data_IF_250300679552
#
_entry.id   IF_250300679552
#
_cell.length_a   1.000
_cell.length_b   1.000
_cell.length_c   1.000
_cell.angle_alpha   90.00
_cell.angle_beta   90.00
_cell.angle_gamma   90.00
#
_symmetry.space_group_name_H-M   'P 1'
#
loop_
_entity.id
_entity.type
_entity.pdbx_description
1 polymer ?
#
# COMPACT_ATOMS: atom_id res chain seq x y z
N UNK A 1 17.89 20.15 14.93
CA UNK A 1 17.15 19.97 15.78
C UNK A 1 18.43 19.42 17.45
N UNK A 2 18.31 20.16 18.23
CA UNK A 2 19.17 19.42 19.55
C UNK A 2 18.56 18.75 20.46
N UNK A 3 18.65 17.77 20.56
CA UNK A 3 17.84 17.05 21.52
C UNK A 3 17.61 16.69 22.53
N UNK A 4 18.90 17.57 23.55
CA UNK A 4 19.13 17.88 24.82
C UNK A 4 18.36 19.27 25.25
N UNK A 5 17.28 19.58 24.52
CA UNK A 5 16.60 21.05 24.88
C UNK A 5 15.29 20.22 24.64
N UNK A 6 15.08 18.90 23.88
CA UNK A 6 13.66 18.81 24.11
C UNK A 6 13.15 18.16 25.29
N UNK A 7 11.76 18.31 25.88
CA UNK A 7 11.46 17.38 27.03
C UNK A 7 10.71 16.46 26.46
N UNK A 8 11.11 15.52 26.19
CA UNK A 8 10.49 13.94 26.48
C UNK A 8 9.53 13.76 27.76
N UNK A 9 9.42 14.18 28.44
CA UNK A 9 8.86 13.10 29.48
C UNK A 9 7.27 12.16 29.43
N UNK A 10 7.07 12.74 28.15
CA UNK A 10 5.59 11.97 27.41
C UNK A 10 6.43 10.80 26.66
N UNK A 11 7.62 10.44 25.99
CA UNK A 11 8.20 9.77 25.08
C UNK A 11 9.26 9.29 25.81
N UNK A 12 9.18 7.56 25.29
CA UNK A 12 10.72 6.95 25.59
C UNK A 12 11.86 7.45 24.01
N UNK A 13 12.42 7.22 24.39
CA UNK A 13 13.49 7.59 23.55
C UNK A 13 14.40 6.53 22.74
N UNK A 14 13.96 5.92 21.87
CA UNK A 14 14.18 4.36 20.79
C UNK A 14 15.45 4.33 20.97
N UNK A 15 15.85 5.39 19.60
CA UNK A 15 16.90 5.65 18.80
C UNK A 15 16.93 7.07 18.85
N UNK A 16 18.01 7.72 18.54
CA UNK A 16 18.78 8.75 18.38
C UNK A 16 20.13 9.06 17.00
N UNK A 17 20.31 9.14 15.92
CA UNK A 17 20.78 9.01 14.77
C UNK A 17 21.24 10.31 14.03
N UNK A 18 22.60 10.19 13.69
CA UNK A 18 22.72 11.54 12.74
C UNK A 18 22.93 10.48 11.25
N UNK A 19 21.95 11.11 10.54
CA UNK A 19 21.64 10.93 9.15
C UNK A 19 22.79 11.45 8.12
N UNK A 20 24.03 11.40 8.12
CA UNK A 20 24.97 12.35 7.88
C UNK A 20 24.92 12.34 5.82
N UNK A 21 24.03 11.82 5.45
CA UNK A 21 23.69 11.38 3.76
C UNK A 21 22.60 12.83 3.83
N UNK A 22 21.59 12.74 4.82
CA UNK A 22 20.58 13.70 4.74
C UNK A 22 20.88 14.82 5.27
N UNK A 23 22.25 15.66 5.74
CA UNK A 23 22.73 16.50 7.10
C UNK A 23 21.46 16.57 7.49
N UNK A 24 20.54 15.23 8.61
CA UNK A 24 19.58 15.28 9.30
C UNK A 24 19.57 14.54 10.67
N UNK A 25 18.90 14.83 11.65
CA UNK A 25 19.25 13.85 12.91
C UNK A 25 17.23 13.10 12.80
N UNK A 26 17.73 12.03 12.69
CA UNK A 26 16.78 11.05 13.08
C UNK A 26 16.47 11.07 14.59
N UNK A 27 15.00 11.05 14.76
CA UNK A 27 14.69 10.37 15.99
C UNK A 27 13.73 9.50 16.37
N UNK A 28 13.75 7.93 16.76
CA UNK A 28 12.71 7.20 16.67
C UNK A 28 12.25 7.26 18.58
N UNK A 29 10.95 7.87 18.48
CA UNK A 29 10.07 7.66 19.81
C UNK A 29 8.56 6.95 19.80
N UNK A 30 8.43 6.46 21.12
CA UNK A 30 7.50 5.82 21.35
C UNK A 30 6.58 6.65 22.54
N UNK A 31 5.59 6.92 22.45
CA UNK A 31 4.55 7.91 22.89
C UNK A 31 4.07 6.81 24.51
N UNK A 32 4.57 7.30 25.61
CA UNK A 32 4.11 6.18 26.95
C UNK A 32 2.60 5.72 26.75
N UNK A 33 1.94 7.02 27.35
CA UNK A 33 0.56 6.34 26.58
C UNK A 33 -0.25 5.50 26.20
N UNK A 34 0.03 6.33 24.79
CA UNK A 34 -1.23 5.42 23.81
C UNK A 34 -0.20 4.51 23.04
N UNK A 35 0.99 4.37 23.10
CA UNK A 35 2.05 3.37 22.33
C UNK A 35 2.67 3.66 21.06
N UNK A 36 2.09 4.80 20.78
CA UNK A 36 2.37 5.45 19.22
C UNK A 36 3.85 5.42 19.16
N UNK A 37 4.18 5.20 17.49
CA UNK A 37 5.87 5.09 16.83
C UNK A 37 5.48 6.65 16.39
N UNK A 38 6.74 7.28 16.66
CA UNK A 38 7.05 8.57 15.90
C UNK A 38 8.41 8.63 15.62
N UNK A 39 8.48 8.49 14.24
CA UNK A 39 9.73 8.49 13.59
C UNK A 39 10.26 10.59 13.10
N UNK A 40 11.21 10.90 13.30
CA UNK A 40 11.08 12.35 13.18
C UNK A 40 12.72 12.67 12.38
N UNK A 41 12.73 12.88 11.28
CA UNK A 41 13.97 13.19 10.68
C UNK A 41 14.11 14.79 10.21
N UNK A 42 14.83 15.50 11.61
CA UNK A 42 14.33 16.84 11.71
C UNK A 42 15.88 17.27 10.38
N UNK A 43 15.21 18.65 9.81
CA UNK A 43 16.56 19.20 9.16
C UNK A 43 16.70 20.82 8.89
N UNK A 44 16.73 20.88 7.50
CA UNK A 44 16.78 23.02 7.12
C UNK A 44 15.21 22.77 5.96
N UNK A 45 15.16 21.36 5.49
CA UNK A 45 14.20 21.59 4.69
C UNK A 45 12.57 21.62 4.97
N UNK A 46 12.44 23.18 4.23
CA UNK A 46 11.21 23.77 4.46
C UNK A 46 9.87 23.43 3.94
N UNK A 47 9.81 21.73 3.24
CA UNK A 47 8.81 21.01 2.67
C UNK A 47 8.90 20.21 3.68
N UNK A 48 7.95 20.43 4.81
CA UNK A 48 7.95 19.76 5.77
C UNK A 48 6.90 18.35 5.86
N UNK A 49 6.51 17.52 5.90
CA UNK A 49 6.30 16.39 5.69
C UNK A 49 5.36 15.73 6.99
N UNK A 50 4.13 15.25 6.78
CA UNK A 50 3.93 14.50 8.21
C UNK A 50 3.01 13.39 7.41
N UNK A 51 3.30 12.14 7.93
CA UNK A 51 2.51 10.95 8.20
C UNK A 51 1.94 10.07 8.70
N UNK A 52 0.52 9.72 8.98
CA UNK A 52 0.62 8.51 9.80
C UNK A 52 -0.31 7.43 9.02
N UNK A 53 0.59 6.16 9.57
CA UNK A 53 -0.31 5.24 9.06
C UNK A 53 -0.48 4.12 10.18
N UNK A 54 -0.93 2.93 9.63
CA UNK A 54 -1.41 2.00 10.38
C UNK A 54 -1.41 0.67 9.84
N UNK A 55 -1.18 -0.57 10.56
CA UNK A 55 -0.78 -1.84 9.95
C UNK A 55 -2.15 -2.58 10.03
N UNK A 56 -3.01 -2.37 8.81
CA UNK A 56 -4.50 -3.07 8.27
C UNK A 56 -4.21 -4.18 7.25
N UNK A 57 -4.40 -5.31 7.97
CA UNK A 57 -4.02 -6.70 7.30
C UNK A 57 -5.31 -6.76 6.55
N UNK A 58 -5.67 -7.19 5.53
CA UNK A 58 -7.19 -7.77 5.14
C UNK A 58 -6.77 -9.59 5.29
N UNK A 59 -8.27 -9.73 5.90
CA UNK A 59 -8.63 -11.23 6.23
C UNK A 59 -10.12 -11.73 5.34
N UNK A 60 -10.65 -10.78 3.93
CA UNK A 60 -11.36 -11.35 3.47
C UNK A 60 -10.87 -9.92 2.17
N UNK A 61 -12.08 -10.20 0.89
CA UNK A 61 -11.66 -9.46 -0.46
C UNK A 61 -13.13 -8.64 -0.53
N UNK A 62 -13.28 -7.60 1.09
CA UNK A 62 -14.28 -7.21 0.52
C UNK A 62 -13.81 -5.28 0.29
N UNK A 63 -12.69 -5.21 0.24
CA UNK A 63 -11.72 -4.35 0.13
C UNK A 63 -12.02 -3.23 1.76
N UNK A 64 -12.06 -3.22 3.17
CA UNK A 64 -12.91 -3.38 3.86
C UNK A 64 -11.63 -1.81 4.17
N UNK A 65 -10.51 -1.93 3.83
CA UNK A 65 -9.19 -1.22 4.40
C UNK A 65 -9.50 -0.20 3.50
N UNK A 66 -9.51 -0.28 2.18
CA UNK A 66 -9.67 0.75 1.19
C UNK A 66 -11.08 1.78 1.16
N UNK A 67 -11.93 1.27 1.77
CA UNK A 67 -13.15 1.76 1.81
C UNK A 67 -13.07 2.80 3.63
N UNK A 68 -12.38 2.40 4.18
CA UNK A 68 -12.21 2.45 5.73
C UNK A 68 -11.16 4.37 5.05
N UNK A 69 -9.97 3.84 4.22
CA UNK A 69 -9.40 4.94 3.72
C UNK A 69 -9.80 6.40 2.89
N UNK A 70 -11.05 6.15 2.20
CA UNK A 70 -11.87 6.59 1.96
C UNK A 70 -12.72 7.38 2.61
N UNK A 71 -13.45 6.43 3.64
CA UNK A 71 -14.23 6.93 4.31
C UNK A 71 -13.68 7.99 5.64
N UNK A 72 -12.59 7.70 6.15
CA UNK A 72 -12.22 8.87 7.38
C UNK A 72 -11.65 9.73 7.14
N UNK A 73 -11.52 10.63 5.62
CA UNK A 73 -11.65 11.27 4.64
C UNK A 73 -13.07 12.42 4.41
N UNK A 74 -14.09 11.65 4.81
CA UNK A 74 -15.08 12.28 4.60
C UNK A 74 -15.82 12.87 6.02
N UNK A 75 -15.22 13.75 6.73
CA UNK A 75 -15.83 14.45 7.71
C UNK A 75 -15.09 14.08 9.04
N UNK A 76 -14.87 14.53 10.15
CA UNK A 76 -14.50 14.09 11.80
C UNK A 76 -14.91 15.35 12.48
N UNK A 77 -14.94 14.72 14.03
CA UNK A 77 -14.71 15.97 14.98
C UNK A 77 -15.13 16.99 15.17
N UNK A 78 -13.49 17.49 14.52
CA UNK A 78 -13.40 18.51 14.49
C UNK A 78 -13.56 19.52 13.24
N UNK A 79 -13.97 18.60 11.91
CA UNK A 79 -14.27 19.24 11.11
C UNK A 79 -15.34 18.27 9.73
N UNK A 80 -16.40 18.24 10.79
CA UNK A 80 -17.87 18.07 10.33
C UNK A 80 -18.24 18.50 8.95
N UNK A 81 -17.62 18.80 8.00
CA UNK A 81 -18.05 18.88 6.69
C UNK A 81 -17.86 17.67 5.86
N UNK A 82 -18.58 17.72 4.76
CA UNK A 82 -18.98 16.74 4.01
C UNK A 82 -17.99 16.10 3.14
N UNK A 83 -16.13 16.53 3.06
CA UNK A 83 -15.44 16.55 2.31
C UNK A 83 -14.00 17.47 2.81
N UNK A 84 -13.38 17.09 4.31
CA UNK A 84 -12.48 17.79 4.22
C UNK A 84 -11.09 18.02 2.90
N UNK A 85 -11.16 16.34 2.70
CA UNK A 85 -9.84 16.27 1.79
C UNK A 85 -9.86 17.21 0.53
N UNK A 86 -11.00 17.57 -0.46
CA UNK A 86 -11.90 18.12 -1.63
C UNK A 86 -11.22 19.27 -0.80
N UNK A 87 -11.87 20.17 0.14
CA UNK A 87 -11.86 21.61 0.20
C UNK A 87 -10.09 21.46 1.10
N UNK A 88 -9.42 21.01 1.60
CA UNK A 88 -8.22 20.57 1.22
C UNK A 88 -7.09 21.18 0.09
N UNK A 89 -7.46 19.80 -1.14
CA UNK A 89 -7.22 20.14 -2.27
C UNK A 89 -7.23 21.56 -2.91
N UNK A 90 -8.50 22.35 -2.68
CA UNK A 90 -8.63 23.28 -3.50
C UNK A 90 -8.08 24.42 -2.78
N UNK A 91 -8.12 24.18 -1.14
CA UNK A 91 -7.28 26.11 -0.71
C UNK A 91 -6.34 25.67 0.35
N UNK A 92 -6.24 24.69 0.20
CA UNK A 92 -4.82 24.77 1.38
C UNK A 92 -2.95 24.65 0.31
N UNK A 93 -1.99 25.47 1.02
CA UNK A 93 -1.13 25.56 0.10
C UNK A 93 0.31 24.09 0.35
N UNK A 94 -0.96 22.99 0.33
CA UNK A 94 -0.21 21.52 0.32
C UNK A 94 1.11 21.18 -1.08
N UNK A 95 1.77 20.76 -0.79
CA UNK A 95 2.85 20.42 -2.04
C UNK A 95 2.52 19.03 -2.16
N UNK A 96 1.92 18.19 -1.37
CA UNK A 96 1.29 16.78 -1.17
C UNK A 96 0.18 16.30 0.10
N UNK A 97 -1.01 15.69 -0.52
CA UNK A 97 -1.89 15.51 0.01
C UNK A 97 -1.85 14.24 -0.31
N UNK A 98 -2.27 12.99 0.10
CA UNK A 98 -2.82 11.49 -0.45
C UNK A 98 -3.31 10.90 0.98
N UNK A 99 -3.98 9.91 0.74
CA UNK A 99 -3.94 8.62 1.25
C UNK A 99 -3.72 7.45 0.30
N UNK A 100 -3.39 6.13 1.02
CA UNK A 100 -3.12 5.31 0.10
C UNK A 100 -3.49 3.67 1.47
N UNK A 101 -4.10 2.96 0.68
CA UNK A 101 -4.38 1.40 1.19
C UNK A 101 -3.34 0.76 -0.01
N UNK A 102 -2.15 -0.08 1.21
CA UNK A 102 -1.63 -1.51 1.02
C UNK A 102 -1.96 -2.45 1.01
N UNK A 103 -1.21 -3.56 0.83
CA UNK A 103 -1.31 -5.38 0.90
C UNK A 103 -1.54 -5.05 2.45
N UNK A 104 -0.92 -4.51 3.94
CA UNK A 104 -1.28 -4.82 4.68
C UNK A 104 -1.17 -3.36 5.67
N UNK A 105 -1.06 -1.96 4.95
CA UNK A 105 -1.12 -1.14 5.62
C UNK A 105 -1.93 -0.25 4.96
N UNK A 106 -2.20 0.99 5.79
CA UNK A 106 -3.13 2.43 5.29
C UNK A 106 -2.44 3.64 5.68
N UNK A 107 -1.80 4.51 5.57
CA UNK A 107 -1.22 5.52 5.30
C UNK A 107 -1.73 6.99 5.15
N UNK A 108 -1.66 7.85 5.48
CA UNK A 108 -2.21 9.16 5.02
C UNK A 108 -1.28 10.42 5.05
N UNK A 109 -0.36 10.17 3.96
CA UNK A 109 0.93 11.58 3.76
C UNK A 109 0.40 12.88 3.54
N UNK A 110 0.75 13.87 4.00
CA UNK A 110 0.53 14.95 3.77
C UNK A 110 2.22 16.21 3.50
N UNK A 111 2.13 16.94 3.21
CA UNK A 111 3.37 18.19 2.93
C UNK A 111 2.76 19.52 2.87
N UNK A 112 3.66 20.67 2.80
CA UNK A 112 4.00 21.85 3.29
C UNK A 112 4.80 22.30 3.49
N UNK A 113 5.26 23.48 2.73
CA UNK A 113 6.34 24.49 2.91
C UNK A 113 6.01 26.03 3.66
N UNK A 114 4.33 25.76 4.05
CA UNK A 114 3.82 26.96 4.67
C UNK A 114 4.12 26.36 6.04
N UNK A 115 3.60 26.91 7.53
CA UNK A 115 3.93 26.23 8.58
C UNK A 115 2.16 26.10 9.11
N UNK A 116 2.25 27.05 9.13
CA UNK A 116 0.51 27.84 9.16
C UNK A 116 -0.30 26.17 8.44
N UNK A 117 -0.06 26.23 7.61
CA UNK A 117 -1.29 25.09 6.33
C UNK A 117 -0.26 23.73 7.44
N UNK A 118 0.58 23.43 6.99
CA UNK A 118 1.07 22.19 7.66
C UNK A 118 0.38 21.81 8.83
N UNK A 119 0.78 22.74 10.21
CA UNK A 119 -0.24 22.46 11.04
C UNK A 119 -1.77 22.51 10.71
N UNK A 120 -2.40 23.08 9.73
CA UNK A 120 -3.73 22.81 9.92
C UNK A 120 -3.96 20.82 9.29
N UNK A 121 -3.17 21.07 8.17
CA UNK A 121 -3.79 19.75 7.45
C UNK A 121 -3.08 18.31 8.01
N UNK A 122 -2.09 18.49 9.01
CA UNK A 122 -1.65 17.89 10.10
C UNK A 122 -2.96 17.74 10.81
N UNK A 123 -3.23 18.52 11.59
CA UNK A 123 -4.57 18.31 12.36
C UNK A 123 -6.03 17.67 11.55
N UNK A 124 -6.48 18.67 10.41
CA UNK A 124 -7.76 17.65 9.88
C UNK A 124 -7.56 16.16 9.57
N UNK A 125 -6.28 15.00 9.40
CA UNK A 125 -5.90 13.93 8.68
C UNK A 125 -5.47 13.71 10.33
N UNK A 126 -5.21 14.01 11.55
CA UNK A 126 -5.17 13.48 12.62
C UNK A 126 -6.50 13.14 13.42
N UNK A 127 -7.34 14.40 13.03
CA UNK A 127 -8.79 14.17 13.38
C UNK A 127 -9.81 13.30 13.07
N UNK A 128 -9.35 13.25 11.49
CA UNK A 128 -10.05 12.90 10.33
C UNK A 128 -9.69 10.52 10.65
N UNK A 129 -8.19 10.36 11.27
CA UNK A 129 -8.22 9.04 11.01
C UNK A 129 -8.47 8.18 12.72
N UNK A 130 -8.59 9.31 13.63
CA UNK A 130 -8.94 9.04 14.82
C UNK A 130 -10.37 9.39 15.43
N UNK A 131 -11.18 10.00 14.79
CA UNK A 131 -12.51 10.43 15.29
C UNK A 131 -13.35 10.79 13.68
N UNK A 132 -13.31 10.02 12.91
CA UNK A 132 -14.33 10.21 11.70
C UNK A 132 -15.68 9.97 11.94
N UNK A 133 -16.61 11.03 10.99
CA UNK A 133 -17.90 10.85 11.12
C UNK A 133 -18.53 9.35 10.58
N UNK A 134 -17.52 8.31 10.25
CA UNK A 134 -18.35 7.34 10.03
C UNK A 134 -19.16 6.74 11.00
N UNK A 135 -19.20 6.92 12.62
CA UNK A 135 -19.93 6.08 13.17
C UNK A 135 -21.30 7.10 13.45
N UNK A 136 -21.59 8.07 13.01
CA UNK A 136 -22.48 9.37 13.26
C UNK A 136 -22.96 9.16 11.55
N UNK A 137 -22.66 9.08 10.73
CA UNK A 137 -23.12 9.20 9.11
C UNK A 137 -23.12 8.04 8.52
N UNK A 138 -23.42 6.67 8.60
CA UNK A 138 -23.58 5.41 8.00
C UNK A 138 -23.69 5.67 6.46
N UNK A 139 -24.54 7.25 5.73
CA UNK A 139 -23.99 7.23 4.46
C UNK A 139 -22.67 7.22 3.89
N UNK A 140 -21.73 7.65 4.82
CA UNK A 140 -20.39 7.72 4.41
C UNK A 140 -20.00 6.26 3.65
N UNK A 141 -20.49 5.39 4.61
CA UNK A 141 -20.02 4.18 4.27
C UNK A 141 -20.67 3.51 2.83
N UNK A 142 -21.97 4.27 3.30
CA UNK A 142 -22.78 4.01 1.44
C UNK A 142 -22.43 4.47 0.47
N UNK A 143 -21.93 5.66 0.45
CA UNK A 143 -21.51 6.80 -0.37
C UNK A 143 -19.63 6.25 -1.39
N UNK A 144 -18.88 5.67 -0.08
CA UNK A 144 -17.43 5.58 -0.26
C UNK A 144 -17.19 3.74 -0.71
N UNK A 145 -17.94 3.11 -0.09
CA UNK A 145 -17.64 1.99 -0.01
C UNK A 145 -19.13 0.78 -1.05
N UNK A 146 -20.32 0.65 -0.96
CA UNK A 146 -21.49 0.40 -1.68
C UNK A 146 -22.70 0.43 -1.65
N UNK A 147 -23.51 0.18 -2.14
CA UNK A 147 -25.16 0.13 -1.58
C UNK A 147 -26.14 0.23 -3.26
N UNK A 148 -27.42 -0.11 -3.14
CA UNK A 148 -28.52 -0.26 -4.21
C UNK A 148 -28.95 0.79 -4.26
N UNK A 149 -28.54 1.00 -5.88
CA UNK A 149 -28.92 1.99 -6.35
C UNK A 149 -29.92 2.02 -7.78
N UNK A 150 -31.31 2.83 -7.62
CA UNK A 150 -32.39 2.81 -8.58
C UNK A 150 -32.55 3.84 -9.31
N UNK A 151 -32.64 4.55 -9.55
CA UNK A 151 -32.90 6.12 -10.39
C UNK A 151 -34.74 5.69 -10.98
N UNK A 152 -34.97 5.11 -11.33
CA UNK A 152 -36.67 4.50 -12.19
C UNK A 152 -36.85 3.68 -10.98
N UNK A 153 -38.20 3.30 -11.25
CA UNK A 153 -39.15 2.09 -10.88
C UNK A 153 -38.83 0.93 -11.40
N UNK A 154 -38.83 1.60 -12.75
CA UNK A 154 -38.60 0.33 -14.18
C UNK A 154 -37.43 0.04 -14.28
N UNK A 155 -36.18 0.29 -13.88
CA UNK A 155 -34.71 0.17 -13.85
C UNK A 155 -34.09 -1.04 -13.13
N UNK A 156 -33.28 -1.55 -13.39
CA UNK A 156 -32.50 -3.10 -13.18
C UNK A 156 -32.04 -1.98 -11.91
N UNK A 157 -31.86 -2.66 -10.73
CA UNK A 157 -31.18 -2.39 -9.62
C UNK A 157 -29.61 -2.56 -9.53
N UNK A 158 -29.20 -1.62 -9.64
CA UNK A 158 -27.28 -1.65 -9.39
C UNK A 158 -27.03 -1.90 -7.93
N UNK A 159 -25.43 -1.76 -8.00
CA UNK A 159 -24.54 -1.43 -7.24
C UNK A 159 -23.78 -0.61 -7.80
N UNK A 160 -23.61 0.83 -6.92
CA UNK A 160 -22.84 1.98 -6.69
C UNK A 160 -22.11 2.22 -5.81
N UNK A 161 -20.79 2.61 -5.63
CA UNK A 161 -20.51 3.40 -4.42
C UNK A 161 -18.81 3.90 -4.74
N UNK A 162 -18.28 4.38 -4.61
CA UNK A 162 -16.86 5.57 -4.86
C UNK A 162 -15.76 3.59 -5.42
N UNK A 163 -15.23 3.28 -4.22
CA UNK A 163 -14.13 2.41 -3.99
C UNK A 163 -14.74 1.21 -5.13
N UNK A 164 -16.15 0.72 -5.20
CA UNK A 164 -16.56 -0.51 -5.94
C UNK A 164 -16.61 0.38 -7.10
N UNK A 165 -16.75 1.10 -7.55
CA UNK A 165 -16.31 1.72 -9.18
C UNK A 165 -15.22 1.67 -9.35
N UNK A 166 -14.35 2.10 -8.74
CA UNK A 166 -13.15 2.62 -9.13
C UNK A 166 -12.18 0.70 -8.72
N UNK A 167 -12.62 -0.29 -8.17
CA UNK A 167 -11.94 -1.35 -8.52
C UNK A 167 -13.17 -1.96 -9.75
N UNK A 168 -13.65 -2.14 -9.91
CA UNK A 168 -13.92 -2.68 -11.65
C UNK A 168 -13.15 -1.85 -12.15
N UNK A 169 -13.11 -0.62 -12.34
CA UNK A 169 -12.02 0.00 -13.35
C UNK A 169 -10.72 -1.03 -13.25
N UNK A 170 -10.07 -1.30 -11.62
CA UNK A 170 -8.84 -1.95 -11.80
C UNK A 170 -9.11 -3.23 -12.38
N UNK A 171 -10.19 -3.99 -12.15
CA UNK A 171 -10.28 -5.51 -12.33
C UNK A 171 -10.79 -5.75 -13.98
N UNK A 172 -10.98 -4.57 -14.53
CA UNK A 172 -10.62 -4.07 -15.75
C UNK A 172 -9.49 -4.57 -16.86
N UNK A 173 -8.15 -4.34 -16.05
CA UNK A 173 -6.76 -4.21 -16.53
C UNK A 173 -6.52 -5.51 -16.32
N UNK A 174 -6.04 -6.34 -17.82
CA UNK A 174 -5.43 -7.70 -17.50
C UNK A 174 -4.17 -7.98 -16.75
N UNK A 175 -3.31 -7.18 -16.51
CA UNK A 175 -1.81 -6.65 -15.84
C UNK A 175 -2.75 -7.02 -13.87
N UNK A 176 -3.49 -5.95 -14.15
CA UNK A 176 -3.98 -5.81 -12.65
C UNK A 176 -4.70 -7.29 -12.13
N UNK A 177 -5.21 -8.07 -12.40
CA UNK A 177 -6.02 -9.34 -12.54
C UNK A 177 -4.84 -10.53 -12.50
N UNK A 178 -3.44 -10.36 -13.23
CA UNK A 178 -2.27 -10.92 -13.09
C UNK A 178 -1.91 -11.33 -11.90
N UNK A 179 -1.69 -9.60 -11.58
CA UNK A 179 -1.37 -9.10 -9.89
C UNK A 179 -1.92 -9.73 -9.21
N UNK A 180 -3.22 -9.80 -8.87
CA UNK A 180 -4.04 -10.05 -8.23
C UNK A 180 -4.38 -11.63 -7.81
N UNK A 181 -4.09 -12.58 -9.05
CA UNK A 181 -3.98 -14.09 -8.61
C UNK A 181 -2.48 -14.54 -8.46
N UNK A 182 -1.17 -13.61 -8.69
CA UNK A 182 0.08 -14.27 -8.44
C UNK A 182 0.12 -14.21 -7.06
N UNK A 183 -0.54 -12.99 -6.01
CA UNK A 183 -0.56 -13.04 -4.68
C UNK A 183 -1.27 -13.88 -4.20
N UNK A 184 -2.43 -14.29 -4.48
CA UNK A 184 -3.42 -15.29 -4.70
C UNK A 184 -2.32 -16.78 -4.40
N UNK A 185 -1.91 -17.56 -5.80
CA UNK A 185 -1.13 -18.26 -5.95
C UNK A 185 -0.24 -18.51 -4.98
N UNK A 186 0.83 -17.14 -4.37
CA UNK A 186 2.11 -17.29 -3.87
C UNK A 186 2.09 -17.50 -2.38
N UNK A 187 0.98 -16.57 -1.95
CA UNK A 187 0.55 -16.38 -0.14
C UNK A 187 -0.88 -17.16 0.20
N UNK A 188 -0.97 -18.49 0.05
CA UNK A 188 -2.69 -19.07 0.31
C UNK A 188 -2.55 -18.69 1.39
N UNK A 189 -1.37 -18.81 2.56
CA UNK A 189 -1.59 -19.20 4.01
C UNK A 189 -1.51 -17.98 4.95
N UNK A 190 -1.21 -16.91 3.93
CA UNK A 190 -1.05 -15.31 4.81
C UNK A 190 -2.09 -14.46 4.58
N UNK A 191 -2.49 -12.91 4.84
CA UNK A 191 -3.55 -12.19 4.64
C UNK A 191 -3.33 -11.62 3.01
N UNK A 192 -1.68 -11.40 3.03
CA UNK A 192 -1.59 -11.05 1.13
C UNK A 192 -2.35 -12.05 0.05
N UNK A 193 -3.40 -13.24 0.23
CA UNK A 193 -3.80 -13.50 -0.23
C UNK A 193 -5.64 -12.52 -0.52
N UNK A 194 -5.63 -11.95 0.48
CA UNK A 194 -7.28 -11.15 -0.10
C UNK A 194 -6.83 -9.74 -0.50
N UNK A 195 -7.45 -9.06 -1.21
CA UNK A 195 -7.47 -8.23 -1.57
C UNK A 195 -8.00 -6.83 -0.83
N UNK A 196 -6.51 -6.12 -0.35
CA UNK A 196 -6.94 -5.26 0.27
C UNK A 196 -7.56 -3.62 -0.37
N UNK A 197 -7.49 -3.60 -1.71
CA UNK A 197 -8.45 -2.72 -2.34
C UNK A 197 -9.97 -3.05 -2.17
N UNK A 198 -10.21 -4.28 -2.81
CA UNK A 198 -11.74 -4.69 -2.64
C UNK A 198 -11.94 -5.52 -4.14
N UNK A 199 -12.36 -7.25 -4.10
CA UNK A 199 -12.69 -7.37 -5.27
C UNK A 199 -13.76 -7.00 -5.76
N UNK A 200 -14.17 -6.48 -6.87
CA UNK A 200 -16.07 -5.87 -6.87
C UNK A 200 -16.96 -7.21 -7.03
N UNK A 201 -16.81 -8.82 -7.03
CA UNK A 201 -17.51 -9.42 -6.63
C UNK A 201 -17.90 -10.00 -4.96
N UNK A 202 -16.87 -9.60 -3.91
CA UNK A 202 -17.19 -9.29 -3.08
C UNK A 202 -17.39 -8.28 -2.26
N UNK A 203 -16.92 -6.89 -2.52
CA UNK A 203 -17.32 -5.33 -1.88
C UNK A 203 -18.61 -5.48 -1.41
N UNK A 204 -19.68 -6.12 -2.14
CA UNK A 204 -20.95 -5.53 -1.47
C UNK A 204 -21.13 -6.90 -0.52
N UNK A 205 -20.28 -7.63 -0.06
CA UNK A 205 -20.67 -8.45 1.24
C UNK A 205 -20.05 -8.10 2.31
N UNK A 206 -19.30 -6.76 2.88
CA UNK A 206 -18.93 -5.76 3.94
C UNK A 206 -19.97 -5.04 4.39
N UNK A 207 -20.06 -5.69 5.64
CA UNK A 207 -20.95 -5.11 6.75
C UNK A 207 -20.72 -3.85 7.16
N UNK A 208 -21.42 -2.58 7.54
CA UNK A 208 -21.54 -1.68 8.32
C UNK A 208 -20.91 -1.58 9.78
N UNK A 209 -21.20 -2.61 10.69
CA UNK A 209 -20.98 -2.86 12.11
C UNK A 209 -19.49 -3.65 11.84
N UNK A 210 -18.97 -4.54 10.73
CA UNK A 210 -17.71 -5.15 10.63
C UNK A 210 -16.67 -3.39 10.30
N UNK A 211 -17.15 -2.99 9.36
CA UNK A 211 -16.78 -1.85 8.93
C UNK A 211 -16.21 -0.75 10.25
N UNK A 212 -17.01 -0.90 10.63
CA UNK A 212 -16.79 0.12 12.51
C UNK A 212 -16.14 -1.05 13.31
N UNK A 213 -15.99 -2.00 13.78
CA UNK A 213 -15.54 -2.26 14.32
C UNK A 213 -13.64 -2.84 14.33
N UNK A 214 -13.80 -3.12 12.52
CA UNK A 214 -12.38 -2.93 12.16
C UNK A 214 -11.32 -1.29 12.25
N UNK A 215 -11.94 -0.31 12.32
CA UNK A 215 -12.03 1.00 12.52
C UNK A 215 -11.52 1.05 14.13
N UNK A 216 -12.04 0.76 14.90
CA UNK A 216 -12.04 0.77 16.68
C UNK A 216 -10.77 0.08 16.68
N UNK A 217 -10.28 -1.37 15.88
CA UNK A 217 -9.25 -2.16 16.68
C UNK A 217 -8.06 -1.63 15.74
N UNK A 218 -8.45 -1.03 14.66
CA UNK A 218 -6.81 -1.20 13.93
C UNK A 218 -6.33 0.11 13.79
N UNK A 219 -7.42 1.54 14.14
CA UNK A 219 -6.71 2.88 13.75
C UNK A 219 -7.22 3.46 15.34
N UNK A 220 -5.47 2.96 15.99
CA UNK A 220 -5.42 3.34 17.81
C UNK A 220 -4.20 3.47 16.95
N UNK A 221 -3.77 4.68 18.18
CA UNK A 221 -2.45 4.77 18.15
C UNK A 221 -1.33 3.79 18.43
N UNK A 222 -1.72 2.61 19.39
CA UNK A 222 -0.65 1.40 19.43
C UNK A 222 -0.25 1.44 18.56
N UNK A 223 -1.11 1.04 17.34
CA UNK A 223 -0.98 0.48 15.89
C UNK A 223 -0.42 1.41 14.99
N UNK A 224 0.01 2.88 15.47
CA UNK A 224 0.31 3.97 14.59
C UNK A 224 1.53 3.98 14.41
N UNK A 225 2.59 4.70 12.96
CA UNK A 225 3.53 5.06 12.97
C UNK A 225 3.34 6.35 12.29
N UNK A 226 3.79 7.52 13.24
CA UNK A 226 4.05 9.12 12.76
C UNK A 226 4.94 9.36 12.44
N UNK A 227 5.25 10.13 10.81
CA UNK A 227 6.15 10.69 10.67
C UNK A 227 6.61 11.92 10.33
N UNK A 228 7.67 12.86 10.60
CA UNK A 228 7.79 13.86 10.82
C UNK A 228 8.89 14.20 9.88
N UNK A 229 8.99 14.74 8.81
CA UNK A 229 10.23 15.60 8.54
C UNK A 229 10.15 16.86 8.07
N UNK A 230 11.49 17.22 8.26
CA UNK A 230 12.13 18.90 7.48
C UNK A 230 12.18 19.54 8.57
N UNK A 231 12.05 21.30 8.22
CA UNK A 231 12.34 22.31 9.44
C UNK A 231 10.92 22.49 10.23
N UNK A 232 10.67 21.98 11.21
CA UNK A 232 9.76 22.03 12.18
C UNK A 232 10.39 22.24 13.52
N UNK A 233 9.57 23.26 14.67
CA UNK A 233 10.01 23.35 15.20
C UNK A 233 9.14 21.55 16.27
N UNK A 234 10.09 20.48 16.60
CA UNK A 234 10.06 19.42 17.45
C UNK A 234 9.08 19.67 18.39
N UNK A 235 9.45 20.48 19.02
CA UNK A 235 8.94 20.68 20.62
C UNK A 235 7.66 20.54 20.55
N UNK A 236 7.26 21.62 19.75
CA UNK A 236 5.72 22.01 19.66
C UNK A 236 5.14 20.97 19.16
N UNK A 237 5.31 20.48 17.90
CA UNK A 237 5.00 18.96 17.01
C UNK A 237 4.41 17.98 17.98
N UNK A 238 5.57 17.89 19.10
CA UNK A 238 5.38 16.67 19.65
C UNK A 238 4.27 17.07 21.06
N UNK A 239 4.34 18.40 21.69
CA UNK A 239 3.18 18.81 22.65
C UNK A 239 2.01 18.63 22.36
N UNK A 240 1.47 19.17 20.62
CA UNK A 240 0.60 18.84 19.97
C UNK A 240 -0.21 17.61 19.63
N UNK A 241 0.66 16.72 19.08
CA UNK A 241 0.48 15.35 18.91
C UNK A 241 0.00 15.10 20.09
N UNK A 242 0.51 14.99 21.72
CA UNK A 242 -0.05 14.46 22.89
C UNK A 242 -0.88 14.75 23.41
N UNK A 243 -1.18 16.49 23.35
CA UNK A 243 -1.96 16.96 23.74
C UNK A 243 -3.83 16.91 23.34
N UNK A 244 -3.77 16.91 22.18
CA UNK A 244 -4.96 17.08 21.09
C UNK A 244 -5.29 15.54 20.97
N UNK A 245 -4.45 14.61 20.74
CA UNK A 245 -4.68 13.19 20.17
C UNK A 245 -4.72 12.09 20.71
N UNK A 246 -2.57 12.29 21.14
CA UNK A 246 -2.58 10.84 21.86
C UNK A 246 -2.92 10.63 23.49
N UNK A 247 -2.99 11.82 24.17
CA UNK A 247 -2.89 11.14 25.15
C UNK A 247 -5.01 11.30 25.54
N UNK A 248 -5.47 10.81 24.79
CA UNK A 248 -7.07 10.47 24.61
C UNK A 248 -6.89 9.15 24.71
N UNK A 249 -5.87 8.22 24.54
CA UNK A 249 -5.62 6.51 24.18
C UNK A 249 -4.92 6.20 25.23
N UNK A 250 -4.99 4.85 25.97
CA UNK A 250 -4.08 3.89 26.36
C UNK A 250 -3.78 2.64 25.29
N UNK A 251 -2.35 2.26 25.75
CA UNK A 251 -2.27 1.65 24.85
C UNK A 251 -2.97 0.04 25.09
N UNK A 252 -3.20 0.03 26.30
CA UNK A 252 -4.16 -1.33 26.96
C UNK A 252 -5.33 -1.63 26.40
N UNK A 253 -6.17 -0.16 25.91
CA UNK A 253 -7.60 -0.09 25.29
C UNK A 253 -7.45 -1.13 24.45
N UNK A 254 -7.01 -1.83 23.54
CA UNK A 254 -6.82 -2.34 22.20
C UNK A 254 -5.46 -3.64 22.47
N UNK A 255 -6.46 -4.92 21.96
CA UNK A 255 -5.38 -6.16 21.80
C UNK A 255 -5.26 -6.24 20.20
N UNK A 256 -4.52 -5.62 19.75
CA UNK A 256 -4.03 -5.75 18.29
C UNK A 256 -2.80 -6.81 17.75
N UNK A 257 -3.27 -7.75 17.20
CA UNK A 257 -2.29 -8.68 15.84
C UNK A 257 -2.60 -7.91 14.82
N UNK A 258 -1.99 -7.38 14.23
CA UNK A 258 -1.71 -7.22 13.12
C UNK A 258 0.08 -7.96 12.22
N UNK A 259 0.39 -8.94 12.93
CA UNK A 259 1.14 -9.50 12.27
C UNK A 259 1.17 -10.44 11.29
N UNK A 260 2.20 -10.43 10.16
CA UNK A 260 1.69 -11.05 8.56
C UNK A 260 3.13 -12.61 8.98
N UNK A 261 2.18 -13.50 9.05
CA UNK A 261 3.42 -14.37 8.83
C UNK A 261 3.89 -14.71 7.51
N UNK A 262 4.81 -15.27 7.53
CA UNK A 262 5.94 -15.48 6.39
C UNK A 262 5.19 -16.75 5.79
N UNK A 263 4.72 -17.08 4.34
CA UNK A 263 4.32 -17.95 3.47
C UNK A 263 5.64 -18.99 3.90
N UNK A 264 5.26 -20.24 4.30
CA UNK A 264 6.06 -21.16 3.72
C UNK A 264 6.53 -21.50 2.12
N UNK A 265 7.79 -22.37 2.40
CA UNK A 265 7.82 -22.47 0.74
C UNK A 265 7.31 -23.62 0.36
N UNK A 266 6.76 -23.64 -0.78
CA UNK A 266 5.98 -24.74 -1.54
C UNK A 266 7.28 -26.08 -1.89
N UNK A 267 6.45 -27.29 -1.55
CA UNK A 267 6.98 -28.53 -1.61
C UNK A 267 7.33 -28.95 -3.23
N UNK A 268 6.83 -28.19 -4.46
CA UNK A 268 6.51 -28.50 -5.70
C UNK A 268 6.82 -27.25 -6.11
N UNK A 269 7.23 -26.87 -7.51
CA UNK A 269 6.03 -25.56 -8.17
C UNK A 269 5.00 -25.44 -8.95
N UNK A 270 4.29 -24.64 -8.65
CA UNK A 270 2.72 -24.66 -8.40
C UNK A 270 2.71 -23.70 -9.67
N UNK A 271 1.49 -24.43 -10.54
CA UNK A 271 0.80 -24.01 -12.07
C UNK A 271 -0.35 -23.48 -11.74
N UNK A 272 -0.97 -22.33 -11.93
CA UNK A 272 -2.13 -21.76 -11.62
C UNK A 272 -2.69 -21.38 -13.09
N UNK A 273 -4.00 -21.37 -13.74
CA UNK A 273 -4.57 -20.81 -14.74
C UNK A 273 -5.86 -19.96 -14.18
N UNK A 274 -5.59 -18.33 -14.87
CA UNK A 274 -6.93 -17.64 -14.70
C UNK A 274 -7.67 -17.01 -15.82
N UNK A 275 -8.58 -16.91 -15.89
CA UNK A 275 -9.39 -16.43 -17.08
C UNK A 275 -9.35 -14.58 -16.82
N UNK A 276 -9.30 -14.02 -17.84
CA UNK A 276 -9.79 -12.67 -17.63
C UNK A 276 -10.48 -12.10 -18.21
N UNK A 277 -11.44 -10.66 -18.56
CA UNK A 277 -12.34 -10.36 -19.30
C UNK A 277 -11.56 -9.67 -20.34
N UNK A 278 -12.39 -9.91 -21.67
CA UNK A 278 -11.64 -9.32 -22.84
C UNK A 278 -13.33 -8.73 -23.54
N UNK A 279 -12.49 -7.50 -24.33
CA UNK A 279 -13.74 -7.19 -25.21
C UNK A 279 -14.04 -7.82 -26.44
N UNK A 280 -15.57 -7.68 -27.03
CA UNK A 280 -15.73 -8.51 -28.06
C UNK A 280 -15.44 -8.00 -29.54
N UNK A 281 -13.94 -7.28 -29.44
CA UNK A 281 -13.57 -6.76 -30.70
C UNK A 281 -11.96 -7.05 -30.58
N UNK A 282 -11.60 -7.80 -29.56
CA UNK A 282 -10.38 -8.63 -28.97
C UNK A 282 -10.42 -9.63 -29.71
N UNK A 283 -9.01 -9.89 -30.41
CA UNK A 283 -8.41 -11.27 -30.52
C UNK A 283 -8.36 -12.34 -29.41
N UNK A 284 -9.34 -13.59 -29.40
CA UNK A 284 -8.74 -14.60 -28.38
C UNK A 284 -7.07 -15.43 -28.94
N UNK A 285 -6.64 -15.19 -29.62
CA UNK A 285 -5.49 -16.05 -29.86
C UNK A 285 -4.29 -15.27 -30.04
N UNK A 286 -2.95 -15.51 -29.09
CA UNK A 286 -2.27 -14.63 -28.86
C UNK A 286 -3.02 -13.92 -27.50
N UNK A 287 -3.60 -14.13 -26.80
CA UNK A 287 -3.84 -13.17 -25.97
C UNK A 287 -3.85 -13.37 -24.58
N UNK A 288 -2.71 -14.59 -24.15
CA UNK A 288 -2.81 -15.01 -23.31
C UNK A 288 -1.42 -14.30 -22.21
N UNK A 289 -1.00 -14.19 -20.76
CA UNK A 289 -0.24 -13.60 -20.16
C UNK A 289 0.53 -14.64 -19.75
N UNK A 290 1.74 -14.92 -19.98
CA UNK A 290 2.13 -16.08 -19.08
C UNK A 290 3.28 -15.30 -18.23
N UNK A 291 3.24 -15.60 -16.59
CA UNK A 291 4.26 -15.28 -15.82
C UNK A 291 4.92 -16.23 -15.11
N UNK A 292 6.15 -15.89 -15.02
CA UNK A 292 7.10 -16.86 -13.58
C UNK A 292 7.12 -15.93 -12.59
N UNK A 293 7.25 -16.45 -11.25
CA UNK A 293 6.91 -15.76 -10.29
C UNK A 293 7.97 -16.54 -9.34
N UNK A 294 8.22 -15.91 -8.43
CA UNK A 294 8.96 -15.94 -6.90
C UNK A 294 9.44 -14.79 -5.97
N UNK A 295 9.03 -15.59 -4.88
CA UNK A 295 9.49 -14.90 -3.45
C UNK A 295 10.78 -14.77 -2.86
N UNK A 296 11.16 -13.82 -3.12
CA UNK A 296 12.35 -13.29 -2.87
C UNK A 296 12.67 -12.84 -1.50
N UNK A 297 12.77 -13.82 -0.54
CA UNK A 297 13.75 -13.40 1.16
C UNK A 297 12.56 -12.76 1.22
N UNK A 298 12.99 -11.75 2.66
CA UNK A 298 11.97 -10.75 2.65
C UNK A 298 12.28 -9.02 2.67
N UNK A 299 11.30 -8.05 2.88
CA UNK A 299 11.91 -6.81 3.44
C UNK A 299 12.51 -6.63 4.41
N UNK A 300 12.74 -7.11 5.24
CA UNK A 300 14.02 -6.92 6.07
C UNK A 300 15.56 -6.94 5.59
N UNK A 301 15.57 -7.52 4.47
CA UNK A 301 17.09 -7.65 3.47
C UNK A 301 17.20 -6.93 2.83
N UNK A 302 17.84 -5.56 3.28
CA UNK A 302 18.10 -4.12 2.46
C UNK A 302 19.13 -4.50 1.26
N UNK A 303 19.73 -5.32 1.79
CA UNK A 303 20.89 -5.73 0.55
C UNK A 303 20.59 -7.02 -0.39
N UNK A 304 19.80 -7.68 0.01
CA UNK A 304 18.82 -8.70 -1.04
C UNK A 304 18.44 -7.53 -1.95
N UNK A 305 17.14 -6.93 -0.89
CA UNK A 305 16.48 -5.97 -2.00
C UNK A 305 16.84 -5.09 -3.48
N UNK A 306 18.26 -4.44 -2.41
CA UNK A 306 19.16 -3.58 -4.11
C UNK A 306 19.64 -4.61 -4.82
N UNK A 307 20.23 -5.81 -4.28
CA UNK A 307 20.84 -6.50 -4.91
C UNK A 307 19.53 -7.55 -6.28
N UNK A 308 18.34 -6.93 -5.98
CA UNK A 308 17.26 -7.56 -6.80
C UNK A 308 17.08 -6.64 -7.40
N UNK A 309 17.08 -5.02 -7.19
CA UNK A 309 16.79 -4.31 -8.52
C UNK A 309 17.76 -4.26 -9.38
N UNK A 310 19.04 -4.44 -9.01
CA UNK A 310 20.38 -4.35 -10.43
C UNK A 310 20.24 -5.50 -10.81
N UNK A 311 19.66 -6.29 -10.61
CA UNK A 311 19.51 -8.15 -11.09
C UNK A 311 18.58 -7.61 -11.82
N UNK A 312 17.15 -7.29 -11.80
CA UNK A 312 16.04 -7.02 -12.47
C UNK A 312 16.27 -5.85 -13.58
N UNK A 313 17.70 -5.21 -13.77
CA UNK A 313 17.85 -4.11 -14.66
C UNK A 313 18.41 -4.99 -15.41
N UNK A 314 19.82 -6.14 -14.87
CA UNK A 314 20.13 -6.71 -15.48
C UNK A 314 19.78 -7.47 -16.82
N UNK A 315 18.90 -8.18 -16.64
CA UNK A 315 17.83 -9.15 -16.74
C UNK A 315 16.95 -9.08 -18.08
N UNK A 316 16.24 -7.92 -17.55
CA UNK A 316 15.20 -7.66 -18.20
C UNK A 316 15.26 -6.06 -18.60
N UNK A 317 15.49 -4.69 -17.71
CA UNK A 317 15.21 -4.03 -18.06
C UNK A 317 15.96 -3.20 -19.47
N UNK A 318 17.43 -3.77 -18.99
CA UNK A 318 18.74 -2.80 -19.84
C UNK A 318 18.65 -3.40 -21.54
N UNK A 319 18.73 -2.34 -22.34
CA UNK A 319 18.80 -2.51 -23.62
C UNK A 319 19.68 -4.15 -24.02
N UNK A 320 19.03 -4.94 -25.02
CA UNK A 320 19.31 -6.17 -24.95
C UNK A 320 19.87 -6.98 -23.88
N UNK A 321 19.39 -7.26 -22.62
CA UNK A 321 19.19 -7.75 -21.49
C UNK A 321 19.13 -9.05 -21.96
N UNK A 322 19.94 -10.07 -21.61
CA UNK A 322 20.15 -11.59 -22.23
C UNK A 322 18.85 -12.56 -21.82
N UNK A 323 18.00 -12.14 -20.66
CA UNK A 323 16.99 -13.31 -21.02
C UNK A 323 15.81 -12.56 -21.59
N UNK A 324 15.61 -11.55 -21.29
CA UNK A 324 14.73 -10.48 -22.54
C UNK A 324 14.92 -10.93 -23.84
N UNK A 325 15.92 -10.91 -24.10
CA UNK A 325 16.14 -11.25 -25.93
C UNK A 325 16.24 -12.33 -25.84
N UNK A 326 16.17 -13.65 -25.30
CA UNK A 326 16.23 -14.53 -25.48
C UNK A 326 14.44 -15.42 -25.26
N UNK A 327 13.81 -14.90 -24.84
CA UNK A 327 12.14 -14.90 -24.86
C UNK A 327 11.56 -14.28 -26.14
N UNK A 328 11.99 -13.35 -26.43
CA UNK A 328 12.23 -12.22 -28.15
C UNK A 328 12.22 -13.39 -29.01
N UNK A 329 13.62 -13.48 -29.55
CA UNK A 329 14.04 -14.43 -30.29
C UNK A 329 13.10 -15.57 -30.65
N UNK A 330 12.39 -16.66 -29.31
CA UNK A 330 11.42 -17.59 -29.44
C UNK A 330 10.62 -16.91 -29.62
N UNK A 331 10.07 -15.91 -29.65
CA UNK A 331 8.75 -15.55 -29.88
C UNK A 331 7.68 -15.66 -29.50
N UNK A 332 8.42 -15.27 -27.81
CA UNK A 332 7.39 -15.86 -26.26
C UNK A 332 6.70 -14.28 -26.01
N UNK A 333 5.17 -14.19 -26.47
CA UNK A 333 4.87 -12.96 -26.43
C UNK A 333 5.04 -11.48 -27.22
N UNK A 334 4.54 -10.87 -27.17
CA UNK A 334 4.86 -9.66 -27.98
C UNK A 334 5.76 -8.40 -27.27
N UNK A 335 5.24 -7.92 -26.01
CA UNK A 335 6.52 -7.31 -24.47
C UNK A 335 6.92 -8.58 -23.63
N UNK A 336 7.96 -8.31 -23.53
CA UNK A 336 8.31 -9.27 -22.17
C UNK A 336 8.76 -7.81 -21.23
N UNK A 337 8.43 -8.05 -20.02
CA UNK A 337 8.50 -7.07 -18.61
C UNK A 337 8.84 -7.55 -17.39
N UNK A 338 9.17 -7.10 -16.16
CA UNK A 338 9.61 -7.69 -15.31
C UNK A 338 8.71 -6.63 -13.76
N UNK A 339 8.42 -7.26 -13.42
CA UNK A 339 7.97 -7.12 -11.96
C UNK A 339 8.77 -7.59 -10.35
N UNK A 340 8.79 -6.02 -9.78
CA UNK A 340 9.34 -6.56 -8.70
C UNK A 340 8.76 -5.59 -7.48
N UNK A 341 7.80 -6.83 -7.00
CA UNK A 341 6.44 -6.18 -6.17
C UNK A 341 7.45 -6.33 -4.07
N UNK A 342 7.38 -4.62 -3.50
CA UNK A 342 8.31 -4.83 -2.42
C UNK A 342 7.38 -4.15 -1.63
N UNK A 343 6.01 -3.86 -1.71
CA UNK A 343 4.89 -3.20 -0.61
C UNK A 343 4.36 -4.25 0.52
N UNK A 344 4.76 -5.56 -0.05
CA UNK A 344 4.84 -7.11 0.97
C UNK A 344 5.94 -7.72 1.75
N UNK A 345 5.72 -8.18 2.76
CA UNK A 345 6.84 -8.54 3.69
C UNK A 345 8.25 -9.49 3.19
N UNK A 346 7.15 -10.47 2.08
CA UNK A 346 8.14 -11.23 1.22
C UNK A 346 8.14 -10.62 -0.17
N UNK A 347 8.95 -9.80 -0.97
CA UNK A 347 8.74 -9.27 -1.53
C UNK A 347 8.71 -10.44 -3.08
N UNK A 348 8.08 -9.62 -4.44
CA UNK A 348 7.68 -11.18 -5.60
C UNK A 348 8.44 -10.54 -6.64
N UNK A 349 9.42 -11.19 -7.37
CA UNK A 349 9.35 -10.89 -8.57
C UNK A 349 9.32 -12.23 -9.49
N UNK A 350 9.03 -11.58 -10.36
CA UNK A 350 7.67 -11.98 -11.80
C UNK A 350 8.36 -11.23 -12.81
N UNK A 351 8.52 -12.04 -13.92
CA UNK A 351 9.01 -12.27 -15.54
C UNK A 351 7.51 -12.42 -16.39
N UNK A 352 7.47 -11.49 -16.67
CA UNK A 352 5.68 -11.21 -17.57
C UNK A 352 6.32 -11.04 -19.41
N UNK A 353 5.30 -12.55 -19.73
CA UNK A 353 4.88 -12.00 -21.74
C UNK A 353 3.63 -11.95 -21.56
N UNK A 354 3.61 -10.66 -22.33
CA UNK A 354 2.11 -10.56 -22.46
C UNK A 354 2.00 -11.03 -24.35
N UNK A 355 0.68 -11.01 -24.65
CA UNK A 355 0.25 -11.84 -26.02
C UNK A 355 0.95 -12.48 -26.21
N UNK A 356 0.82 -13.73 -25.17
CA UNK A 356 1.65 -15.06 -25.96
C UNK A 356 0.58 -15.76 -26.27
N UNK A 357 1.07 -16.80 -26.83
CA UNK A 357 0.63 -18.29 -27.11
C UNK A 357 0.21 -18.97 -25.78
N UNK A 358 -0.57 -19.27 -25.37
CA UNK A 358 -0.71 -19.93 -24.23
C UNK A 358 -0.19 -21.46 -23.98
N UNK A 359 0.40 -21.81 -25.02
CA UNK A 359 0.88 -23.10 -25.94
C UNK A 359 2.39 -23.29 -26.05
N UNK A 360 2.92 -21.81 -25.83
CA UNK A 360 4.06 -21.41 -25.10
C UNK A 360 4.74 -21.72 -23.62
N UNK A 361 3.73 -22.29 -22.77
CA UNK A 361 4.44 -22.20 -21.64
C UNK A 361 5.67 -22.48 -21.05
N UNK A 362 5.73 -23.59 -21.62
CA UNK A 362 7.03 -25.06 -21.30
C UNK A 362 7.54 -24.30 -21.88
N UNK A 363 7.97 -23.53 -23.12
CA UNK A 363 8.54 -22.98 -23.70
C UNK A 363 9.58 -21.47 -22.96
N UNK A 364 8.72 -20.72 -22.37
CA UNK A 364 8.52 -19.86 -21.50
C UNK A 364 9.32 -20.38 -20.41
N UNK A 365 9.05 -20.87 -19.66
CA UNK A 365 9.70 -21.52 -18.55
C UNK A 365 10.97 -21.79 -18.85
N UNK A 366 11.13 -22.94 -19.88
CA UNK A 366 12.67 -23.65 -20.21
C UNK A 366 13.65 -22.55 -20.22
N UNK A 367 13.12 -21.49 -21.04
CA UNK A 367 14.09 -20.53 -21.62
C UNK A 367 14.54 -19.60 -20.01
N UNK A 368 13.63 -19.23 -19.28
CA UNK A 368 13.93 -18.24 -18.28
C UNK A 368 15.13 -19.56 -17.55
N UNK A 369 14.43 -20.64 -17.22
CA UNK A 369 15.91 -21.56 -16.34
C UNK A 369 17.02 -21.93 -16.90
N UNK A 370 17.19 -21.95 -18.62
CA UNK A 370 18.24 -21.96 -19.44
C UNK A 370 19.11 -20.90 -19.20
N UNK A 371 18.58 -19.63 -19.23
CA UNK A 371 19.25 -18.17 -19.13
C UNK A 371 19.94 -18.09 -17.53
N UNK A 372 19.29 -18.40 -17.03
CA UNK A 372 19.33 -18.04 -15.66
C UNK A 372 20.48 -19.05 -15.07
N UNK A 373 20.34 -20.52 -15.39
CA UNK A 373 21.60 -21.57 -15.48
C UNK A 373 22.79 -20.93 -16.24
N UNK A 374 22.36 -20.25 -17.04
CA UNK A 374 23.64 -19.85 -18.00
C UNK A 374 24.37 -19.19 -17.04
N UNK A 375 23.64 -17.50 -16.86
CA UNK A 375 24.27 -16.38 -16.30
C UNK A 375 25.11 -16.57 -14.91
N UNK A 376 24.55 -18.19 -13.87
CA UNK A 376 25.24 -18.09 -12.55
C UNK A 376 26.09 -19.27 -13.14
N UNK A 377 26.46 -19.73 -14.42
CA UNK A 377 27.60 -20.52 -14.65
C UNK A 377 28.36 -19.44 -14.87
N UNK A 378 28.07 -18.64 -16.06
CA UNK A 378 29.41 -17.71 -17.05
C UNK A 378 29.29 -16.17 -16.56
N UNK A 379 28.30 -15.79 -15.68
CA UNK A 379 28.32 -14.14 -14.70
C UNK A 379 27.15 -13.51 -16.34
N UNK A 380 27.44 -12.37 -15.89
CA UNK A 380 26.24 -11.24 -16.92
C UNK A 380 27.52 -10.90 -17.26
N UNK A 381 26.80 -10.37 -18.69
CA UNK A 381 27.59 -9.80 -19.81
C UNK A 381 27.57 -8.03 -19.41
N UNK A 382 29.34 -7.83 -19.42
CA UNK A 382 29.46 -6.86 -18.42
C UNK A 382 29.47 -5.29 -19.95
N UNK A 383 29.29 -5.74 -20.60
CA UNK A 383 29.40 -4.87 -21.95
C UNK A 383 27.85 -4.39 -21.88
#
# INVERSE_FOLDING_TARGET
TDINKLNLSKYDVISVEKLEDLDSTGLLLRHKKSGARIAIVSNDDNNKVFSIGFKTPPYNDTGLQHILEHSTLCGSRKYPVKDPFVELCKGSLNTFLNAMTYPDKTVYPVASCNDVDFKNIMDVYMDAVFYPDIYNKPQIFKQEGWHYELENEDDELKINGVVYNEMKGVYSSPDDVLSRYTCVSLFPDTPYRFESGGEPAHIPELDYNEFLDYHKKFYHPVNSYIYLYGDMDVQERLDYLDREYLSDFDADDVEIDASIPAQKSFENDVFEEFNYAVTDDEPLENNAFLSYNKVVGTSLDAKLYLAMQILDYALIMAPGAKLKQALIDKNIGTDIYSSFETSVYQPIYSIIAKNADENKRQEFTDTINEVLSDIVKNGIDMR
#
